data_IF_490053860723
#
_entry.id   IF_490053860723
#
_cell.length_a   1.000
_cell.length_b   1.000
_cell.length_c   1.000
_cell.angle_alpha   90.00
_cell.angle_beta   90.00
_cell.angle_gamma   90.00
#
_symmetry.space_group_name_H-M   'P 1'
#
loop_
_entity.id
_entity.type
_entity.pdbx_description
1 polymer ?
#
# COMPACT_ATOMS: atom_id res chain seq x y z
N UNK A 1 -16.66 -5.53 14.15
CA UNK A 1 -16.48 -6.23 14.72
C UNK A 1 -15.51 -7.09 14.63
N UNK A 2 -15.14 -8.03 13.28
CA UNK A 2 -13.87 -8.99 13.65
C UNK A 2 -12.28 -7.97 13.57
N UNK A 3 -12.53 -6.64 13.06
CA UNK A 3 -11.16 -5.73 13.34
C UNK A 3 -10.90 -5.45 15.21
N UNK A 4 -12.17 -4.96 15.47
CA UNK A 4 -11.93 -4.90 17.19
C UNK A 4 -11.67 -6.31 17.51
N UNK A 5 -12.35 -7.04 17.51
CA UNK A 5 -11.96 -8.86 18.38
C UNK A 5 -10.39 -9.41 17.88
N UNK A 6 -9.98 -9.34 16.67
CA UNK A 6 -8.88 -9.48 16.46
C UNK A 6 -7.34 -8.59 16.86
N UNK A 7 -7.61 -7.42 17.02
CA UNK A 7 -6.79 -6.62 17.61
C UNK A 7 -6.75 -7.06 18.87
N UNK A 8 -7.83 -7.17 19.85
CA UNK A 8 -7.64 -7.33 21.10
C UNK A 8 -6.97 -8.79 21.20
N UNK A 9 -7.36 -10.06 20.45
CA UNK A 9 -7.02 -11.06 20.51
C UNK A 9 -5.31 -10.82 20.52
N UNK A 10 -5.36 -10.19 19.46
CA UNK A 10 -3.09 -9.97 19.16
C UNK A 10 -3.00 -9.04 20.39
N UNK A 11 -3.71 -8.56 20.76
CA UNK A 11 -2.76 -7.93 22.03
C UNK A 11 -2.79 -8.61 23.18
N UNK A 12 -3.96 -9.34 23.24
CA UNK A 12 -3.64 -10.51 24.54
C UNK A 12 -2.80 -11.40 24.17
N UNK A 13 -1.96 -11.50 23.35
CA UNK A 13 -0.77 -12.42 22.65
C UNK A 13 0.04 -12.00 23.23
N UNK A 14 0.12 -10.94 23.50
CA UNK A 14 1.59 -10.15 23.50
C UNK A 14 2.19 -8.95 22.51
N UNK A 15 1.07 -9.34 21.46
CA UNK A 15 1.54 -8.47 20.07
C UNK A 15 1.22 -7.04 20.12
N UNK A 16 2.21 -6.28 20.12
CA UNK A 16 2.34 -4.60 20.27
C UNK A 16 1.13 -4.04 19.06
N UNK A 17 0.49 -3.03 19.85
CA UNK A 17 -0.59 -2.56 18.65
C UNK A 17 0.01 -1.65 18.03
N UNK A 18 1.31 -1.84 17.75
CA UNK A 18 2.07 -1.26 16.21
C UNK A 18 2.45 -2.49 15.29
N UNK A 19 2.83 -3.47 15.72
CA UNK A 19 2.61 -4.59 14.98
C UNK A 19 0.83 -4.69 14.19
N UNK A 20 0.18 -4.96 15.12
CA UNK A 20 -1.37 -4.83 14.85
C UNK A 20 -1.60 -4.07 13.80
N UNK A 21 -1.35 -2.85 13.50
CA UNK A 21 -1.86 -1.52 13.17
C UNK A 21 -0.93 -1.93 11.86
N UNK A 22 0.08 -2.15 11.57
CA UNK A 22 1.37 -2.02 10.64
C UNK A 22 1.28 -3.39 9.99
N UNK A 23 1.09 -4.53 10.80
CA UNK A 23 1.09 -5.75 9.78
C UNK A 23 -0.29 -6.07 9.39
N UNK A 24 -0.78 -6.74 10.56
CA UNK A 24 -2.53 -7.02 10.68
C UNK A 24 -3.49 -6.26 9.73
N UNK A 25 -3.83 -4.87 10.23
CA UNK A 25 -4.52 -4.05 9.47
C UNK A 25 -3.91 -4.28 8.24
N UNK A 26 -2.67 -3.61 7.92
CA UNK A 26 -2.71 -2.75 7.01
C UNK A 26 -1.97 -3.78 5.90
N UNK A 27 -1.32 -4.68 6.14
CA UNK A 27 -0.94 -6.00 4.91
C UNK A 27 -2.15 -6.23 5.02
N UNK A 28 -3.03 -6.82 6.32
CA UNK A 28 -4.07 -7.58 5.80
C UNK A 28 -5.47 -7.06 4.80
N UNK A 29 -5.33 -5.84 5.28
CA UNK A 29 -6.40 -5.08 3.76
C UNK A 29 -6.27 -4.95 2.68
N UNK A 30 -4.63 -5.32 2.13
CA UNK A 30 -4.60 -5.21 0.81
C UNK A 30 -4.20 -6.34 0.66
N UNK A 31 -3.73 -7.81 1.34
CA UNK A 31 -3.55 -8.77 1.26
C UNK A 31 -4.50 -9.74 -0.64
N UNK A 32 -5.63 -9.31 -0.12
CA UNK A 32 -6.75 -9.61 -1.21
C UNK A 32 -6.22 -9.46 -2.47
N UNK A 33 -6.19 -8.37 -3.04
CA UNK A 33 -5.36 -7.31 -3.84
C UNK A 33 -4.03 -7.69 -3.92
N UNK A 34 -2.94 -7.97 -3.17
CA UNK A 34 -2.02 -8.42 -3.77
C UNK A 34 -2.05 -9.52 -4.43
N UNK A 35 -2.88 -10.80 -4.00
CA UNK A 35 -3.24 -12.03 -4.46
C UNK A 35 -4.01 -12.08 -5.78
N UNK A 36 -4.88 -11.41 -6.00
CA UNK A 36 -5.59 -11.01 -7.37
C UNK A 36 -4.59 -10.83 -8.14
N UNK A 37 -3.76 -9.55 -7.60
CA UNK A 37 -2.81 -9.06 -8.98
C UNK A 37 -1.38 -9.76 -9.37
N UNK A 38 -1.21 -11.01 -8.31
CA UNK A 38 -0.16 -11.81 -8.48
C UNK A 38 -0.57 -12.71 -9.44
N UNK A 39 -1.90 -13.67 -9.14
CA UNK A 39 -2.64 -14.26 -9.88
C UNK A 39 -2.81 -14.35 -11.24
N UNK A 40 -3.39 -12.44 -11.55
CA UNK A 40 -3.38 -12.30 -13.00
C UNK A 40 -1.82 -12.28 -13.45
N UNK A 41 -0.74 -11.70 -13.35
CA UNK A 41 0.29 -11.38 -13.68
C UNK A 41 0.85 -12.56 -14.24
N UNK A 42 0.71 -13.59 -13.04
CA UNK A 42 0.88 -15.46 -13.44
C UNK A 42 -0.02 -16.15 -14.64
N UNK A 43 -1.16 -15.46 -14.62
CA UNK A 43 -1.95 -16.16 -16.12
C UNK A 43 -1.55 -14.51 -17.35
N UNK A 44 -0.18 -13.94 -17.01
CA UNK A 44 -0.04 -13.34 -18.43
C UNK A 44 -0.89 -11.89 -18.62
N UNK A 45 -1.98 -12.02 -18.00
CA UNK A 45 -3.00 -10.60 -17.86
C UNK A 45 -2.18 -9.38 -16.75
N UNK A 46 -1.08 -9.30 -17.18
CA UNK A 46 -0.27 -7.97 -16.71
C UNK A 46 -1.33 -6.61 -16.16
N UNK A 47 -2.20 -6.30 -17.75
CA UNK A 47 -3.17 -5.39 -17.60
C UNK A 47 -4.04 -5.09 -16.55
N UNK A 48 -4.57 -6.81 -16.22
CA UNK A 48 -5.48 -6.86 -15.17
C UNK A 48 -4.63 -6.86 -13.59
N UNK A 49 -3.51 -7.13 -13.50
CA UNK A 49 -3.09 -7.06 -12.31
C UNK A 49 -2.80 -5.57 -12.23
N UNK A 50 -2.22 -4.97 -13.10
CA UNK A 50 -2.18 -3.03 -13.40
C UNK A 50 -3.18 -2.43 -12.91
N UNK A 51 -4.29 -2.64 -13.63
CA UNK A 51 -5.80 -2.14 -13.17
C UNK A 51 -6.13 -2.46 -11.70
N UNK A 52 -5.61 -3.19 -11.16
CA UNK A 52 -6.23 -3.63 -9.77
C UNK A 52 -4.88 -2.37 -8.88
N UNK A 53 -3.78 -2.92 -8.80
CA UNK A 53 -3.13 -2.14 -8.22
C UNK A 53 -3.55 -0.57 -8.07
N UNK A 54 -3.95 0.08 -9.69
CA UNK A 54 -3.91 1.45 -9.60
C UNK A 54 -5.08 2.20 -9.38
N UNK A 55 -5.99 1.28 -9.63
CA UNK A 55 -7.98 1.24 -9.07
C UNK A 55 -7.95 0.96 -7.87
N UNK A 56 -7.47 0.29 -7.03
CA UNK A 56 -7.16 0.27 -5.41
C UNK A 56 -6.55 1.16 -4.70
N UNK A 57 -5.52 2.15 -4.81
CA UNK A 57 -5.03 2.77 -5.09
C UNK A 57 -5.73 4.11 -4.99
N UNK A 58 -6.50 4.66 -6.05
CA UNK A 58 -6.85 5.77 -6.46
C UNK A 58 -8.33 5.73 -5.80
N UNK A 59 -8.96 4.48 -5.42
CA UNK A 59 -9.95 4.66 -4.68
C UNK A 59 -9.82 4.77 -2.88
N UNK A 60 -8.87 4.31 -2.71
CA UNK A 60 -8.18 4.25 -1.53
C UNK A 60 -7.79 5.98 -1.21
N UNK A 61 -7.11 6.71 -2.16
CA UNK A 61 -6.79 8.07 -2.07
C UNK A 61 -7.95 9.08 -1.82
N UNK A 62 -9.00 8.88 -3.14
CA UNK A 62 -9.71 9.50 -3.72
C UNK A 62 -11.52 9.60 -2.96
N UNK A 63 -11.44 8.30 -2.74
CA UNK A 63 -12.74 8.09 -1.92
C UNK A 63 -12.56 7.70 -0.21
N UNK A 64 -12.24 6.42 -0.10
CA UNK A 64 -11.76 6.03 1.65
C UNK A 64 -11.45 6.95 2.39
N UNK A 65 -10.51 7.57 2.05
CA UNK A 65 -9.25 8.51 2.56
C UNK A 65 -10.04 9.71 2.75
N UNK A 66 -10.84 10.73 2.13
CA UNK A 66 -11.67 11.60 1.84
C UNK A 66 -12.76 11.44 3.17
N UNK A 67 -13.37 10.32 3.00
CA UNK A 67 -14.98 9.43 3.34
C UNK A 67 -14.21 9.41 5.06
N UNK A 68 -13.17 8.85 5.18
CA UNK A 68 -13.23 8.59 6.39
C UNK A 68 -12.69 9.76 7.48
N UNK A 69 -12.01 10.79 6.42
CA UNK A 69 -11.54 12.08 7.13
C UNK A 69 -12.34 13.01 7.43
N UNK A 70 -14.04 12.63 6.48
CA UNK A 70 -14.89 13.50 7.02
C UNK A 70 -16.12 13.09 7.96
N UNK A 71 -15.83 11.76 8.43
CA UNK A 71 -16.52 10.86 9.51
C UNK A 71 -15.91 11.17 10.85
N UNK A 72 -14.41 11.56 10.75
CA UNK A 72 -13.64 11.45 12.19
C UNK A 72 -12.03 12.08 11.66
N UNK A 73 -11.71 12.99 12.50
CA UNK A 73 -10.40 13.53 12.27
C UNK A 73 -9.59 12.30 12.67
N UNK A 74 -8.84 12.71 11.02
CA UNK A 74 -7.94 12.01 11.28
C UNK A 74 -6.19 12.27 11.59
N UNK A 75 -5.59 11.48 12.82
CA UNK A 75 -4.40 12.68 12.99
C UNK A 75 -3.46 12.30 12.15
N UNK A 76 -2.63 13.19 11.75
CA UNK A 76 -1.39 13.28 10.72
C UNK A 76 -0.20 13.22 12.03
N UNK A 77 0.56 11.50 11.16
CA UNK A 77 1.34 11.49 12.32
C UNK A 77 2.61 12.22 11.66
N UNK A 78 3.75 12.52 12.47
CA UNK A 78 5.06 13.04 12.01
C UNK A 78 5.61 12.45 11.17
N UNK A 79 6.14 13.30 9.74
CA UNK A 79 6.53 12.63 9.00
C UNK A 79 5.79 12.70 7.54
N UNK A 80 4.15 12.05 8.06
CA UNK A 80 2.83 11.69 7.31
C UNK A 80 2.62 12.49 6.09
N UNK A 81 3.04 13.82 6.05
CA UNK A 81 3.13 15.05 5.06
C UNK A 81 4.19 14.30 4.24
N UNK A 82 5.26 14.12 4.72
CA UNK A 82 6.52 13.74 3.50
C UNK A 82 6.24 12.96 2.96
N UNK A 83 5.89 10.89 3.71
CA UNK A 83 4.87 10.06 3.61
C UNK A 83 4.50 10.43 2.01
N UNK A 84 3.16 11.48 2.04
CA UNK A 84 1.76 11.57 1.18
C UNK A 84 2.66 12.69 -0.36
N UNK A 85 3.77 13.15 0.45
CA UNK A 85 4.28 13.51 -1.26
C UNK A 85 5.25 12.71 -1.67
N UNK A 86 5.81 11.49 -1.19
CA UNK A 86 6.46 10.85 -1.85
C UNK A 86 5.83 9.72 -2.40
N UNK A 87 4.68 9.32 -1.88
CA UNK A 87 4.12 8.54 -2.90
C UNK A 87 3.46 8.94 -3.42
N UNK A 88 2.92 10.05 -3.73
CA UNK A 88 2.48 10.69 -5.12
C UNK A 88 3.35 11.55 -6.21
N UNK A 89 4.66 11.24 -5.61
CA UNK A 89 5.74 11.59 -6.56
C UNK A 89 6.10 9.82 -7.26
N UNK A 90 6.18 9.29 -6.31
CA UNK A 90 6.32 7.55 -7.07
C UNK A 90 4.83 7.58 -8.08
N UNK A 91 4.05 7.69 -7.81
CA UNK A 91 3.11 7.03 -8.64
C UNK A 91 3.13 7.83 -9.49
N UNK A 92 3.13 9.34 -9.71
CA UNK A 92 3.68 10.36 -10.72
C UNK A 92 4.58 9.98 -11.58
N UNK A 93 5.51 9.27 -10.96
CA UNK A 93 6.44 8.95 -12.42
C UNK A 93 6.12 7.64 -12.59
N UNK A 94 5.46 6.45 -12.20
CA UNK A 94 5.40 5.29 -13.04
C UNK A 94 4.28 5.35 -13.85
N UNK A 95 2.92 6.26 -13.41
CA UNK A 95 2.11 6.35 -14.32
C UNK A 95 2.39 7.06 -15.64
N UNK A 96 3.49 7.60 -16.08
CA UNK A 96 3.55 8.07 -17.59
C UNK A 96 4.65 6.67 -17.87
N UNK A 97 5.30 6.22 -17.55
CA UNK A 97 5.83 4.37 -17.87
C UNK A 97 5.11 3.65 -18.43
N UNK A 98 3.85 3.28 -17.95
CA UNK A 98 2.44 2.24 -18.18
C UNK A 98 2.00 2.76 -19.30
N UNK A 99 1.53 4.41 -19.06
CA UNK A 99 0.94 4.92 -20.57
C UNK A 99 1.76 5.54 -22.09
N UNK A 100 2.77 5.57 -21.34
CA UNK A 100 3.74 6.10 -22.64
C UNK A 100 4.38 4.88 -23.56
N UNK A 101 4.87 4.15 -22.79
CA UNK A 101 5.92 2.57 -23.43
C UNK A 101 5.00 1.38 -23.81
N UNK A 102 3.96 1.22 -24.01
CA UNK A 102 3.34 -0.19 -23.51
C UNK A 102 4.35 -0.83 -22.79
N UNK A 103 4.93 -0.38 -21.67
CA UNK A 103 6.06 -1.00 -21.13
C UNK A 103 5.56 -2.19 -20.12
N UNK A 104 5.62 -3.41 -20.56
CA UNK A 104 6.03 -4.41 -19.96
C UNK A 104 6.74 -4.44 -18.80
N UNK A 105 5.97 -4.43 -17.36
CA UNK A 105 7.18 -4.48 -16.37
C UNK A 105 7.99 -5.43 -16.53
N UNK A 106 9.05 -5.13 -16.48
CA UNK A 106 10.51 -6.17 -16.84
C UNK A 106 10.63 -6.73 -15.50
N UNK A 107 11.04 -7.46 -15.00
CA UNK A 107 11.65 -7.76 -13.72
C UNK A 107 12.87 -7.39 -12.90
N UNK A 108 13.46 -6.35 -13.67
CA UNK A 108 14.45 -5.45 -13.61
C UNK A 108 13.65 -4.34 -12.68
N UNK A 109 12.76 -3.86 -13.32
CA UNK A 109 11.87 -3.04 -12.96
C UNK A 109 10.89 -3.30 -11.25
N UNK A 110 10.36 -4.26 -11.59
CA UNK A 110 10.01 -5.01 -10.31
C UNK A 110 11.09 -5.07 -9.13
N UNK A 111 11.91 -5.56 -9.37
CA UNK A 111 13.47 -5.53 -8.62
C UNK A 111 13.70 -4.53 -7.76
N UNK A 112 13.97 -3.44 -8.76
CA UNK A 112 14.18 -2.05 -8.36
C UNK A 112 12.69 -1.21 -7.66
N UNK A 113 11.40 -1.68 -7.96
CA UNK A 113 10.74 -0.99 -6.88
C UNK A 113 10.55 -1.78 -5.78
N UNK A 114 10.97 -3.07 -5.88
CA UNK A 114 10.85 -3.69 -4.47
C UNK A 114 11.79 -3.17 -3.94
N UNK A 115 13.31 -3.36 -4.07
CA UNK A 115 14.43 -2.16 -3.34
C UNK A 115 14.30 -0.94 -2.52
N UNK A 116 13.38 0.10 -3.29
CA UNK A 116 12.94 1.19 -3.05
C UNK A 116 12.17 0.86 -1.94
N UNK A 117 11.44 -0.12 -1.92
CA UNK A 117 10.22 -0.14 -0.92
C UNK A 117 10.59 -0.26 0.19
N UNK A 118 11.13 -1.78 -0.02
CA UNK A 118 11.89 -2.03 1.21
C UNK A 118 13.43 -0.78 2.13
N UNK A 119 13.71 0.05 0.95
CA UNK A 119 14.54 0.99 1.45
C UNK A 119 13.83 2.48 2.20
N UNK A 120 12.89 2.68 1.56
CA UNK A 120 11.92 3.59 2.39
C UNK A 120 11.18 2.99 3.76
N UNK A 121 10.87 1.55 3.44
CA UNK A 121 10.47 0.77 4.58
C UNK A 121 11.45 1.06 6.05
N UNK A 122 12.78 0.58 5.66
CA UNK A 122 13.99 1.04 6.60
C UNK A 122 14.38 2.31 7.34
N UNK A 123 14.17 3.21 6.34
CA UNK A 123 14.39 4.47 6.68
C UNK A 123 13.20 5.20 7.53
N UNK A 124 11.67 4.58 7.42
CA UNK A 124 10.89 5.07 8.02
C UNK A 124 10.82 4.24 10.01
N UNK A 125 11.01 2.83 9.74
CA UNK A 125 11.61 2.20 10.75
C UNK A 125 12.59 2.94 11.82
N UNK A 126 13.72 3.50 11.10
CA UNK A 126 14.66 3.61 12.38
C UNK A 126 14.38 5.09 12.13
N UNK A 127 13.41 6.31 11.70
CA UNK A 127 13.51 7.97 11.97
C UNK A 127 12.15 7.88 12.49
N UNK A 128 11.47 6.58 13.05
CA UNK A 128 10.33 7.22 14.22
C UNK A 128 10.61 7.19 15.88
#
# INVERSE_FOLDING_TARGET
VTVRNGVALATSLGVSATVVGLFIVAVGTSMPELVTSVVAAKRGESDLALGNVVGSNFFNSLIVLPASGMISQIPVPRGGLGDLVLSLVLAALLIPVFFLRKARLSRAMGTFLLLLYFGYAITRIYFE
#
